data_IF_242333113604
#
_entry.id   IF_242333113604
#
_cell.length_a   1.000
_cell.length_b   1.000
_cell.length_c   1.000
_cell.angle_alpha   90.00
_cell.angle_beta   90.00
_cell.angle_gamma   90.00
#
_symmetry.space_group_name_H-M   'P 1'
#
loop_
_entity.id
_entity.type
_entity.pdbx_description
1 polymer ?
#
# COMPACT_ATOMS: atom_id res chain seq x y z
N UNK A 1 -15.25 -24.19 -7.63
CA UNK A 1 -15.97 -22.93 -7.16
C UNK A 1 -15.62 -21.93 -8.46
N UNK A 2 -16.44 -21.03 -9.33
CA UNK A 2 -16.21 -20.24 -9.93
C UNK A 2 -15.46 -18.92 -8.82
N UNK A 3 -14.73 -18.24 -9.27
CA UNK A 3 -14.31 -17.58 -8.06
C UNK A 3 -14.39 -16.23 -9.41
N UNK A 4 -14.97 -16.48 -10.25
CA UNK A 4 -15.38 -15.49 -11.48
C UNK A 4 -15.93 -15.88 -12.28
N UNK A 5 -17.56 -15.13 -13.00
CA UNK A 5 -18.25 -15.82 -14.17
C UNK A 5 -16.84 -15.49 -15.31
N UNK A 6 -17.11 -16.32 -16.58
CA UNK A 6 -16.38 -15.89 -17.97
C UNK A 6 -17.15 -14.78 -18.76
N UNK A 7 -16.59 -13.66 -18.53
CA UNK A 7 -16.92 -12.62 -19.89
C UNK A 7 -16.99 -13.11 -20.96
N UNK A 8 -18.17 -13.63 -21.63
CA UNK A 8 -18.76 -13.98 -22.96
C UNK A 8 -18.06 -12.60 -23.67
N UNK A 9 -17.56 -12.38 -24.47
CA UNK A 9 -17.38 -11.18 -25.07
C UNK A 9 -18.14 -11.83 -26.41
N UNK A 10 -19.75 -11.04 -26.59
CA UNK A 10 -20.51 -11.16 -27.43
C UNK A 10 -20.36 -10.29 -28.66
N UNK A 11 -19.08 -9.73 -28.80
CA UNK A 11 -19.04 -9.27 -30.54
C UNK A 11 -17.24 -9.50 -30.85
N UNK A 12 -17.13 -9.81 -31.88
CA UNK A 12 -15.82 -10.17 -32.45
C UNK A 12 -15.18 -8.59 -33.15
N UNK A 13 -14.31 -7.85 -32.86
CA UNK A 13 -13.75 -6.75 -33.35
C UNK A 13 -13.48 -7.10 -35.18
N UNK A 14 -13.56 -6.45 -35.95
CA UNK A 14 -13.36 -6.79 -37.61
C UNK A 14 -12.03 -7.29 -37.46
N UNK A 15 -11.13 -8.14 -38.08
CA UNK A 15 -10.26 -8.75 -38.61
C UNK A 15 -9.81 -7.84 -39.79
N UNK A 16 -8.48 -7.42 -39.03
CA UNK A 16 -7.07 -6.61 -39.77
C UNK A 16 -7.06 -7.69 -40.31
N UNK A 17 -6.57 -7.60 -41.63
CA UNK A 17 -5.87 -8.73 -42.83
C UNK A 17 -4.63 -8.92 -41.98
N UNK A 18 -3.88 -9.99 -41.41
CA UNK A 18 -2.18 -10.19 -41.47
C UNK A 18 -1.92 -10.22 -43.05
N UNK A 19 -0.89 -9.38 -43.36
CA UNK A 19 -0.06 -9.94 -44.63
C UNK A 19 1.02 -10.62 -44.11
N UNK A 20 1.20 -11.37 -44.68
CA UNK A 20 2.72 -12.29 -44.98
C UNK A 20 3.54 -11.85 -44.32
N UNK A 21 4.71 -12.40 -43.51
CA UNK A 21 6.16 -12.21 -43.65
C UNK A 21 6.65 -13.94 -43.06
N UNK A 22 6.63 -14.75 -44.17
CA UNK A 22 8.02 -15.22 -44.53
C UNK A 22 9.29 -15.56 -43.58
N UNK A 23 8.92 -16.91 -43.22
CA UNK A 23 10.33 -17.45 -42.51
C UNK A 23 11.49 -17.71 -43.04
N UNK A 24 12.40 -16.81 -42.03
CA UNK A 24 13.60 -16.82 -42.47
C UNK A 24 14.77 -17.74 -41.53
N UNK A 25 15.07 -18.70 -41.43
CA UNK A 25 16.49 -19.34 -40.79
C UNK A 25 17.79 -18.53 -41.43
N UNK A 26 18.43 -18.26 -40.61
CA UNK A 26 19.70 -18.66 -40.68
C UNK A 26 20.19 -17.88 -39.49
N UNK A 27 21.38 -18.40 -38.93
CA UNK A 27 23.17 -17.92 -38.59
C UNK A 27 22.89 -17.32 -36.97
N UNK A 28 23.59 -17.99 -35.57
CA UNK A 28 24.66 -17.33 -35.33
C UNK A 28 25.34 -16.07 -35.28
N UNK A 29 25.10 -14.95 -34.66
CA UNK A 29 25.78 -13.98 -34.46
C UNK A 29 26.13 -14.26 -32.90
N UNK A 30 27.17 -13.72 -32.34
CA UNK A 30 27.12 -13.89 -30.84
C UNK A 30 27.14 -12.64 -30.58
N UNK A 31 26.00 -12.20 -29.87
CA UNK A 31 25.50 -10.70 -29.24
C UNK A 31 26.67 -10.23 -28.60
N UNK A 32 27.08 -9.23 -28.21
CA UNK A 32 27.95 -8.57 -27.11
C UNK A 32 26.92 -8.79 -26.09
N UNK A 33 27.52 -8.85 -24.72
CA UNK A 33 26.94 -9.02 -23.44
C UNK A 33 26.12 -7.46 -23.17
N UNK A 34 24.67 -7.95 -23.01
CA UNK A 34 23.99 -6.80 -23.40
C UNK A 34 24.13 -6.52 -21.48
N UNK A 35 23.99 -5.08 -21.20
CA UNK A 35 24.02 -4.23 -19.62
C UNK A 35 22.72 -4.99 -19.25
N UNK A 36 23.12 -5.68 -18.60
CA UNK A 36 22.64 -6.91 -17.24
C UNK A 36 21.97 -5.60 -16.19
N UNK A 37 20.79 -4.99 -17.05
CA UNK A 37 20.09 -3.91 -15.97
C UNK A 37 19.78 -4.38 -14.53
N UNK A 38 19.91 -4.53 -13.34
CA UNK A 38 19.92 -5.29 -11.97
C UNK A 38 18.82 -5.27 -12.23
N UNK A 39 17.98 -5.81 -11.61
CA UNK A 39 16.29 -5.77 -11.46
C UNK A 39 15.71 -5.01 -10.07
N UNK A 40 14.71 -4.03 -10.69
CA UNK A 40 14.22 -2.97 -9.61
C UNK A 40 13.47 -4.24 -8.77
N UNK A 41 13.89 -4.02 -7.29
CA UNK A 41 14.12 -4.72 -6.17
C UNK A 41 12.37 -4.38 -5.43
N UNK A 42 12.40 -3.41 -5.82
CA UNK A 42 11.29 -2.23 -5.20
C UNK A 42 10.24 -1.43 -5.85
N UNK A 43 9.11 -1.29 -6.55
CA UNK A 43 8.35 -0.81 -7.19
C UNK A 43 7.75 0.79 -6.56
N UNK A 44 6.84 0.63 -5.56
CA UNK A 44 6.57 1.59 -4.12
C UNK A 44 6.93 1.28 -3.08
N UNK A 45 7.99 1.02 -2.89
CA UNK A 45 7.96 0.36 -1.48
C UNK A 45 9.17 1.48 -1.54
N UNK A 46 9.47 2.25 -0.24
CA UNK A 46 10.61 3.24 -0.67
C UNK A 46 11.61 2.55 0.50
N UNK A 47 12.54 2.75 0.55
CA UNK A 47 13.48 2.30 1.77
C UNK A 47 13.62 2.76 2.46
N UNK A 48 14.22 2.71 4.05
CA UNK A 48 14.35 3.34 4.93
C UNK A 48 14.97 5.07 4.67
N UNK A 49 14.51 5.64 5.36
CA UNK A 49 15.08 7.03 5.21
C UNK A 49 16.71 7.17 5.46
N UNK A 50 17.09 8.24 4.73
CA UNK A 50 18.26 8.64 4.85
C UNK A 50 18.81 9.22 6.27
N UNK A 51 20.13 8.99 6.92
CA UNK A 51 20.57 9.28 8.11
C UNK A 51 20.21 10.84 8.19
N UNK A 52 19.78 11.48 9.19
CA UNK A 52 19.45 12.69 9.77
C UNK A 52 20.81 13.59 9.94
N UNK A 53 21.37 14.97 9.38
CA UNK A 53 22.73 15.05 9.27
C UNK A 53 22.27 15.10 10.73
N UNK A 54 23.71 15.68 11.23
CA UNK A 54 24.14 16.25 12.51
C UNK A 54 23.79 17.37 12.34
N UNK A 55 22.73 18.11 13.25
CA UNK A 55 22.37 19.38 13.50
C UNK A 55 23.45 20.34 14.45
N UNK A 56 23.61 21.58 14.07
CA UNK A 56 24.62 22.38 14.33
C UNK A 56 23.75 23.79 15.12
N UNK A 57 24.26 24.16 16.04
CA UNK A 57 24.04 25.20 16.75
C UNK A 57 24.16 26.60 15.66
N UNK A 58 23.06 27.50 16.00
CA UNK A 58 23.40 28.57 15.29
C UNK A 58 24.28 29.41 15.69
N UNK A 59 25.11 30.02 14.92
CA UNK A 59 26.23 30.85 15.36
C UNK A 59 25.98 32.47 15.22
N UNK A 60 26.78 32.91 16.04
CA UNK A 60 26.06 34.70 16.42
C UNK A 60 24.66 34.62 16.32
N UNK A 61 24.03 34.23 17.66
CA UNK A 61 22.93 34.65 18.08
C UNK A 61 22.63 36.35 18.55
N UNK A 62 21.51 37.13 18.44
CA UNK A 62 21.07 38.28 18.34
C UNK A 62 21.11 38.37 19.72
N UNK A 63 21.31 39.47 20.40
CA UNK A 63 20.86 40.06 22.27
C UNK A 63 19.92 39.80 23.04
N UNK A 64 20.23 39.24 23.92
CA UNK A 64 18.97 38.84 24.77
C UNK A 64 17.29 39.33 25.13
N UNK A 65 17.55 40.89 24.49
CA UNK A 65 16.50 41.80 24.43
C UNK A 65 15.94 41.65 23.03
N UNK A 66 16.76 41.29 21.95
CA UNK A 66 16.22 41.23 20.32
C UNK A 66 15.37 40.03 20.45
N UNK A 67 16.03 38.60 21.28
CA UNK A 67 15.25 37.50 21.16
C UNK A 67 14.08 37.51 21.18
N UNK A 68 13.25 38.04 21.96
CA UNK A 68 12.37 38.35 22.34
C UNK A 68 11.47 38.94 20.93
N UNK A 69 11.70 39.73 20.47
CA UNK A 69 11.24 39.92 18.84
C UNK A 69 11.54 38.71 17.58
N UNK A 70 12.49 38.06 17.70
CA UNK A 70 12.72 36.94 16.68
C UNK A 70 11.27 35.80 16.66
N UNK A 71 11.29 35.57 17.57
CA UNK A 71 10.11 34.41 17.19
C UNK A 71 9.10 34.67 16.37
N UNK A 72 8.51 36.19 16.69
CA UNK A 72 7.72 37.02 16.32
C UNK A 72 7.86 36.40 14.26
N UNK A 73 8.92 37.34 14.31
CA UNK A 73 9.59 37.12 13.04
C UNK A 73 9.63 35.94 12.21
N UNK A 74 10.49 35.05 13.13
CA UNK A 74 10.16 33.61 12.60
C UNK A 74 8.48 32.68 12.11
N UNK A 75 7.92 33.23 12.59
CA UNK A 75 7.02 33.12 12.19
C UNK A 75 6.06 33.19 10.75
N UNK A 76 6.44 34.92 10.96
CA UNK A 76 6.11 35.59 9.67
C UNK A 76 7.20 34.55 8.89
N UNK A 77 8.30 34.48 8.70
CA UNK A 77 9.27 34.37 7.81
C UNK A 77 8.95 33.12 7.42
N UNK A 78 8.42 31.95 8.30
CA UNK A 78 8.22 30.34 7.63
C UNK A 78 6.85 30.83 6.49
N UNK A 79 5.60 31.46 6.54
CA UNK A 79 5.43 31.62 5.57
C UNK A 79 5.88 32.51 3.90
N UNK A 80 7.11 32.88 4.25
CA UNK A 80 7.80 33.43 3.13
C UNK A 80 8.11 31.86 1.87
N UNK A 81 8.49 32.63 1.02
CA UNK A 81 9.33 31.74 -0.36
C UNK A 81 10.71 31.59 0.27
N UNK A 82 11.41 30.42 -0.45
CA UNK A 82 12.79 30.68 -0.63
C UNK A 82 13.36 31.82 -0.91
N UNK A 83 12.84 32.38 -1.93
CA UNK A 83 13.70 33.48 -2.44
C UNK A 83 13.70 34.95 -1.67
N UNK A 84 12.71 35.11 -0.94
CA UNK A 84 12.36 36.37 0.18
C UNK A 84 12.92 35.82 1.24
N UNK A 85 13.20 34.95 1.35
CA UNK A 85 14.23 34.11 2.97
C UNK A 85 15.42 34.27 2.86
N UNK A 86 16.06 34.80 1.42
CA UNK A 86 17.32 34.49 1.00
C UNK A 86 17.58 36.40 1.62
N UNK A 87 16.61 37.19 0.64
CA UNK A 87 16.93 38.29 0.50
C UNK A 87 16.53 38.85 2.12
N UNK A 88 15.81 38.68 3.13
CA UNK A 88 15.55 38.72 4.49
C UNK A 88 17.22 38.13 5.30
N UNK A 89 17.51 37.07 5.42
CA UNK A 89 19.15 37.33 6.01
C UNK A 89 19.96 38.13 5.81
N UNK A 90 19.94 39.12 4.55
CA UNK A 90 20.80 40.18 4.73
C UNK A 90 20.25 41.57 5.17
N UNK A 91 19.37 41.63 5.82
CA UNK A 91 18.59 42.99 6.59
C UNK A 91 19.66 43.19 7.73
N UNK A 92 19.44 41.84 8.61
CA UNK A 92 20.09 42.27 9.79
C UNK A 92 20.63 40.67 10.45
N UNK A 93 21.61 40.32 11.81
CA UNK A 93 21.77 39.01 12.62
C UNK A 93 20.13 38.93 13.10
N UNK A 94 19.44 39.74 13.66
CA UNK A 94 18.41 39.75 14.10
C UNK A 94 17.33 39.10 13.04
N UNK A 95 17.17 39.38 11.46
CA UNK A 95 16.49 38.81 10.96
C UNK A 95 16.98 37.28 10.07
N UNK A 96 18.50 37.41 9.75
CA UNK A 96 18.95 35.94 9.77
C UNK A 96 18.75 35.10 10.72
N UNK A 97 19.00 35.29 12.45
CA UNK A 97 18.39 34.00 13.30
C UNK A 97 16.96 34.08 13.46
N UNK A 98 16.02 34.84 12.93
CA UNK A 98 14.49 34.40 12.46
C UNK A 98 14.72 33.66 11.63
N UNK A 99 15.37 33.90 10.72
CA UNK A 99 15.14 32.76 9.52
C UNK A 99 15.73 31.78 9.69
N UNK A 100 16.62 31.14 10.64
CA UNK A 100 17.01 29.75 10.97
C UNK A 100 15.74 29.41 11.86
N UNK A 101 15.51 30.21 12.58
CA UNK A 101 14.04 29.70 13.71
C UNK A 101 13.10 29.26 12.83
N UNK A 102 12.86 30.21 11.73
CA UNK A 102 11.45 29.72 10.74
C UNK A 102 11.55 28.45 10.13
N UNK A 103 12.85 27.54 10.23
CA UNK A 103 12.64 26.08 9.54
C UNK A 103 12.17 25.16 10.78
N UNK A 104 12.16 25.28 11.91
CA UNK A 104 11.41 25.12 13.08
C UNK A 104 9.82 25.21 13.01
N UNK A 105 9.32 26.06 12.48
CA UNK A 105 7.65 26.42 12.30
C UNK A 105 7.32 25.81 11.16
N UNK A 106 8.20 25.50 9.76
CA UNK A 106 7.63 24.98 8.63
C UNK A 106 7.53 24.05 9.04
N UNK A 107 8.58 23.02 9.89
CA UNK A 107 8.48 21.82 9.95
C UNK A 107 7.29 21.17 10.88
N UNK A 108 6.87 22.03 11.92
CA UNK A 108 5.37 21.99 13.03
C UNK A 108 4.50 22.32 12.23
N UNK A 109 4.55 22.88 10.82
CA UNK A 109 3.37 22.94 10.07
C UNK A 109 2.86 22.53 8.96
N UNK A 110 4.32 21.70 8.28
CA UNK A 110 4.04 20.64 7.05
C UNK A 110 4.32 19.16 7.49
N UNK A 111 5.25 18.97 8.43
CA UNK A 111 5.91 17.97 8.92
C UNK A 111 5.83 17.36 10.00
N UNK A 112 4.61 17.62 10.91
CA UNK A 112 3.96 17.26 11.90
C UNK A 112 3.75 15.76 12.19
N UNK A 113 4.62 14.82 13.25
CA UNK A 113 4.03 14.12 13.42
C UNK A 113 5.32 13.33 14.59
N UNK A 114 5.17 12.10 14.74
CA UNK A 114 6.18 11.42 15.54
C UNK A 114 7.52 11.33 15.33
N UNK A 115 8.30 11.58 14.16
CA UNK A 115 9.46 11.23 13.40
C UNK A 115 9.64 12.70 13.83
N UNK A 116 9.50 13.32 13.63
CA UNK A 116 10.10 14.97 13.82
C UNK A 116 9.93 15.03 15.58
N UNK A 117 9.20 14.42 16.21
CA UNK A 117 8.50 15.12 17.84
C UNK A 117 10.54 14.03 18.54
N UNK A 118 10.74 12.98 17.72
CA UNK A 118 11.63 12.15 18.15
C UNK A 118 12.95 12.55 17.47
N UNK A 119 12.91 13.12 16.37
CA UNK A 119 14.32 13.75 15.95
C UNK A 119 14.73 14.45 16.66
N UNK A 120 13.24 15.49 16.85
CA UNK A 120 14.37 17.06 17.34
C UNK A 120 14.09 17.11 18.89
N UNK A 121 13.41 16.01 19.76
CA UNK A 121 13.72 15.77 21.26
C UNK A 121 15.02 16.26 21.83
N UNK A 122 16.15 15.94 21.10
CA UNK A 122 17.65 15.66 21.21
C UNK A 122 18.13 17.59 21.22
N UNK A 123 17.21 18.04 20.47
CA UNK A 123 17.89 19.21 20.01
C UNK A 123 17.02 20.89 20.65
N UNK A 124 18.64 21.57 20.94
CA UNK A 124 17.23 23.16 21.52
C UNK A 124 16.84 24.10 20.57
N UNK A 125 15.13 23.81 20.31
CA UNK A 125 14.57 24.55 19.62
C UNK A 125 14.32 25.91 19.04
N UNK A 126 15.19 26.51 19.87
CA UNK A 126 15.76 28.40 20.27
C UNK A 126 16.96 28.45 19.53
N UNK A 127 17.89 27.14 19.54
CA UNK A 127 19.50 27.59 18.87
C UNK A 127 20.04 26.65 17.75
N UNK A 128 19.42 25.76 17.59
CA UNK A 128 19.47 24.67 16.60
C UNK A 128 19.01 25.23 14.97
N UNK A 129 20.20 24.94 13.84
CA UNK A 129 19.92 25.10 13.06
C UNK A 129 18.91 23.59 12.67
N UNK A 130 17.63 24.00 12.33
CA UNK A 130 16.69 22.85 11.72
C UNK A 130 16.74 22.97 9.87
N UNK A 131 17.13 23.87 9.21
CA UNK A 131 17.27 24.00 7.86
C UNK A 131 17.45 22.25 7.40
N UNK A 132 18.66 21.87 7.80
CA UNK A 132 19.24 20.75 7.02
C UNK A 132 18.18 19.67 7.36
N UNK A 133 17.42 19.53 8.41
CA UNK A 133 16.70 18.31 8.64
C UNK A 133 15.40 18.79 7.48
N UNK A 134 15.07 20.10 7.47
CA UNK A 134 14.00 20.73 7.01
C UNK A 134 14.40 20.28 5.30
N UNK A 135 15.21 20.48 4.94
CA UNK A 135 15.39 20.07 3.27
C UNK A 135 15.97 18.39 3.02
N UNK A 136 15.98 17.71 3.85
CA UNK A 136 16.22 16.22 3.92
C UNK A 136 14.23 15.74 4.05
N UNK A 137 13.66 16.32 4.45
CA UNK A 137 12.19 15.81 4.63
C UNK A 137 11.24 16.51 3.29
N UNK A 138 11.63 17.95 2.87
CA UNK A 138 11.27 18.38 1.73
C UNK A 138 11.69 17.52 0.48
N UNK A 139 13.27 17.26 0.67
CA UNK A 139 13.54 15.81 -0.55
C UNK A 139 13.22 14.98 -0.55
N UNK A 140 12.98 14.49 0.34
CA UNK A 140 12.53 12.80 0.66
C UNK A 140 10.91 12.62 0.62
N UNK A 141 10.21 14.05 0.58
CA UNK A 141 8.52 13.99 0.05
C UNK A 141 8.52 14.02 -1.58
N UNK A 142 9.53 14.94 -2.05
CA UNK A 142 9.83 15.16 -3.56
C UNK A 142 10.26 14.01 -4.41
N UNK A 143 10.97 13.17 -3.49
CA UNK A 143 11.44 11.89 -4.27
C UNK A 143 10.06 10.90 -4.59
N UNK A 144 9.54 10.30 -3.55
CA UNK A 144 8.38 9.81 -3.51
C UNK A 144 7.48 9.87 -4.33
N UNK A 145 7.20 11.65 -4.29
CA UNK A 145 6.09 12.29 -5.25
C UNK A 145 6.14 11.90 -6.59
N UNK A 146 7.80 11.61 -7.12
CA UNK A 146 8.08 11.57 -8.44
C UNK A 146 8.19 10.33 -8.88
N UNK A 147 8.39 9.53 -7.74
CA UNK A 147 8.23 8.03 -7.85
C UNK A 147 6.91 7.70 -8.39
N UNK A 148 5.67 8.25 -7.50
CA UNK A 148 4.43 7.90 -7.76
C UNK A 148 3.85 8.40 -9.35
N UNK A 149 4.26 9.93 -9.38
CA UNK A 149 4.15 10.56 -10.88
C UNK A 149 4.72 9.66 -11.88
N UNK A 150 5.90 9.08 -11.52
CA UNK A 150 6.43 8.10 -12.90
C UNK A 150 5.92 6.71 -13.15
N UNK A 151 4.85 6.43 -11.61
CA UNK A 151 5.00 5.17 -11.67
C UNK A 151 3.28 4.64 -12.57
N UNK A 152 3.06 3.52 -13.03
CA UNK A 152 1.62 3.64 -14.00
C UNK A 152 0.43 3.95 -12.95
N UNK A 153 0.19 3.96 -12.11
CA UNK A 153 -0.47 4.17 -10.75
C UNK A 153 -0.57 5.95 -10.56
N UNK A 154 0.51 6.70 -10.81
CA UNK A 154 0.43 7.86 -10.98
C UNK A 154 -0.21 8.45 -12.68
N UNK A 155 0.45 8.22 -13.63
CA UNK A 155 -0.21 8.13 -14.88
C UNK A 155 -1.61 7.74 -15.16
N UNK A 156 -1.85 6.67 -14.72
CA UNK A 156 -3.58 6.22 -14.50
C UNK A 156 -4.02 7.26 -14.21
N UNK A 157 -3.82 7.94 -12.81
CA UNK A 157 -4.70 8.79 -11.78
C UNK A 157 -4.56 10.11 -13.06
N UNK A 158 -3.62 10.59 -13.49
CA UNK A 158 -3.53 11.64 -14.09
C UNK A 158 -4.75 11.96 -15.21
N UNK A 159 -4.14 10.66 -16.58
CA UNK A 159 -4.76 10.39 -17.37
C UNK A 159 -6.26 10.29 -17.19
N UNK A 160 -6.98 9.43 -16.40
CA UNK A 160 -8.07 9.53 -16.05
C UNK A 160 -8.78 10.76 -15.43
N UNK A 161 -8.34 11.84 -15.09
CA UNK A 161 -8.29 13.39 -14.82
C UNK A 161 -8.96 12.96 -12.93
N UNK A 162 -8.52 12.23 -12.45
CA UNK A 162 -8.86 11.86 -11.05
C UNK A 162 -7.72 13.10 -10.22
N UNK A 163 -7.97 12.85 -9.00
CA UNK A 163 -7.74 14.43 -8.09
C UNK A 163 -6.63 13.22 -7.03
N UNK A 164 -5.44 13.70 -7.02
CA UNK A 164 -4.42 13.72 -6.09
C UNK A 164 -5.17 12.16 -4.73
N UNK A 165 -4.72 11.12 -5.15
CA UNK A 165 -5.36 10.82 -3.80
C UNK A 165 -4.63 10.20 -2.34
N UNK A 166 -3.57 11.10 -2.33
CA UNK A 166 -2.83 11.41 -0.94
C UNK A 166 -3.05 12.34 -0.56
N UNK A 167 -3.01 12.78 0.37
CA UNK A 167 -2.68 14.39 1.46
C UNK A 167 -1.40 14.53 1.25
N UNK A 168 -1.05 15.68 0.59
CA UNK A 168 0.26 16.24 0.56
C UNK A 168 1.20 15.67 2.02
N UNK A 169 0.87 16.32 3.36
CA UNK A 169 1.57 15.47 4.41
C UNK A 169 1.50 14.41 4.62
N UNK A 170 1.43 13.02 3.42
CA UNK A 170 2.24 11.64 4.00
C UNK A 170 3.26 11.54 3.16
N UNK A 171 3.48 12.75 1.97
CA UNK A 171 4.25 12.07 1.32
C UNK A 171 5.92 12.35 2.33
N UNK A 172 5.68 13.11 3.25
CA UNK A 172 7.33 12.78 4.07
C UNK A 172 6.83 11.75 5.15
N UNK A 173 5.68 11.04 5.19
CA UNK A 173 5.71 10.33 5.96
C UNK A 173 5.85 10.47 7.59
N UNK A 174 4.82 11.36 7.94
CA UNK A 174 5.44 11.86 9.42
C UNK A 174 5.57 11.27 10.47
N UNK A 175 4.55 10.02 10.88
CA UNK A 175 5.01 8.86 12.31
C UNK A 175 5.73 7.89 11.68
N UNK A 176 5.68 6.99 10.66
CA UNK A 176 6.11 5.90 10.56
C UNK A 176 7.15 5.98 8.77
N UNK A 177 8.07 5.95 8.74
CA UNK A 177 9.14 5.62 6.99
C UNK A 177 8.03 4.79 6.11
N UNK A 178 6.87 3.84 6.46
CA UNK A 178 6.11 3.34 5.91
C UNK A 178 4.73 3.56 5.36
N UNK A 179 4.50 4.90 5.96
CA UNK A 179 2.73 5.15 6.15
C UNK A 179 2.84 5.63 4.39
N UNK A 180 3.88 6.34 3.95
CA UNK A 180 3.68 6.59 2.62
C UNK A 180 3.28 5.28 1.33
N UNK A 181 3.95 4.11 1.32
CA UNK A 181 4.00 2.91 0.84
C UNK A 181 2.68 2.27 1.18
N UNK A 182 2.50 2.30 2.25
CA UNK A 182 0.85 2.04 3.08
C UNK A 182 -0.11 2.97 2.42
N UNK A 183 -0.14 4.09 2.26
CA UNK A 183 -0.78 4.72 1.32
C UNK A 183 -1.23 4.11 -0.57
N UNK A 184 -0.07 4.05 -0.80
CA UNK A 184 0.13 3.93 -2.81
C UNK A 184 -0.42 2.73 -2.77
N UNK A 185 0.02 1.78 -1.62
CA UNK A 185 -0.45 0.22 -1.59
C UNK A 185 -2.08 0.03 -1.79
N UNK A 186 -2.68 1.05 -1.23
CA UNK A 186 -4.33 0.77 -0.57
C UNK A 186 -4.61 1.53 -1.58
N UNK A 187 -4.14 2.51 -2.28
CA UNK A 187 -4.87 3.47 -3.71
C UNK A 187 -4.61 2.33 -4.91
N UNK A 188 -3.71 1.18 -4.83
CA UNK A 188 -3.47 0.34 -5.61
C UNK A 188 -4.82 -0.47 -5.42
N UNK A 189 -4.55 -1.08 -4.50
CA UNK A 189 -6.15 -2.42 -3.96
C UNK A 189 -7.21 -1.73 -4.49
N UNK A 190 -7.56 -0.42 -4.74
CA UNK A 190 -8.68 0.42 -4.40
C UNK A 190 -8.98 0.52 -5.70
N UNK A 191 -7.66 0.50 -6.97
CA UNK A 191 -7.82 0.76 -8.25
C UNK A 191 -8.23 -0.91 -9.06
N UNK A 192 -7.38 -1.96 -8.42
CA UNK A 192 -7.05 -3.50 -8.29
C UNK A 192 -9.15 -3.86 -8.26
N UNK A 193 -9.63 -3.69 -7.14
CA UNK A 193 -10.81 -3.76 -6.94
C UNK A 193 -11.96 -2.65 -8.13
N UNK A 194 -11.70 -1.47 -8.23
CA UNK A 194 -12.48 -1.10 -8.90
C UNK A 194 -12.50 -1.38 -10.72
N UNK A 195 -11.13 -1.87 -10.66
CA UNK A 195 -11.03 -2.13 -12.41
C UNK A 195 -11.50 -4.16 -12.77
N UNK A 196 -10.92 -4.51 -11.62
CA UNK A 196 -11.17 -6.19 -11.21
C UNK A 196 -12.22 -7.01 -10.87
N UNK A 197 -13.29 -6.57 -10.39
CA UNK A 197 -14.14 -6.44 -9.72
C UNK A 197 -15.94 -5.84 -10.12
N UNK A 198 -15.09 -4.22 -10.49
CA UNK A 198 -16.20 -3.39 -10.59
C UNK A 198 -17.73 -4.11 -11.38
N UNK A 199 -18.62 -3.45 -11.32
CA UNK A 199 -20.60 -3.99 -11.50
C UNK A 199 -20.53 -3.81 -12.72
N UNK A 200 -20.13 -4.67 -13.71
CA UNK A 200 -19.87 -5.51 -15.20
C UNK A 200 -20.33 -3.90 -15.98
N UNK A 201 -20.37 -2.60 -15.68
CA UNK A 201 -20.24 -1.64 -16.28
C UNK A 201 -19.13 -0.35 -16.83
N UNK A 202 -17.95 -1.19 -16.41
CA UNK A 202 -16.48 -1.06 -16.39
C UNK A 202 -16.80 0.78 -15.58
N UNK A 203 -15.80 1.21 -16.19
CA UNK A 203 -15.43 2.75 -15.17
C UNK A 203 -16.32 3.89 -15.41
N UNK A 204 -17.29 3.21 -15.98
CA UNK A 204 -19.00 4.28 -15.80
C UNK A 204 -19.77 3.83 -14.98
N UNK A 205 -19.36 2.80 -14.07
CA UNK A 205 -19.86 2.57 -12.40
C UNK A 205 -19.73 4.31 -11.92
N UNK A 206 -20.52 5.28 -11.38
CA UNK A 206 -20.58 6.27 -10.94
C UNK A 206 -20.23 6.05 -8.93
N UNK A 207 -20.32 4.36 -8.63
CA UNK A 207 -19.44 3.82 -7.45
C UNK A 207 -18.58 3.75 -7.42
N UNK A 208 -18.12 3.07 -8.36
CA UNK A 208 -16.45 2.56 -8.52
C UNK A 208 -15.36 3.80 -8.88
N UNK A 209 -16.29 5.18 -9.70
CA UNK A 209 -15.30 6.12 -9.56
C UNK A 209 -15.40 6.73 -8.13
N UNK A 210 -16.40 7.05 -7.92
CA UNK A 210 -16.43 7.93 -6.29
C UNK A 210 -15.57 7.25 -5.20
N UNK A 211 -15.44 5.83 -5.22
CA UNK A 211 -14.05 4.42 -5.22
C UNK A 211 -13.13 5.43 -4.81
N UNK A 212 -12.32 5.48 -6.56
CA UNK A 212 -10.67 5.88 -6.68
C UNK A 212 -10.80 7.62 -5.77
N UNK A 213 -12.06 8.29 -6.04
CA UNK A 213 -11.99 9.43 -5.57
C UNK A 213 -11.30 10.46 -4.41
N UNK A 214 -11.87 9.47 -3.61
CA UNK A 214 -11.34 9.63 -1.99
C UNK A 214 -9.77 9.32 -1.64
N UNK A 215 -9.44 10.60 -1.09
CA UNK A 215 -8.37 10.84 -0.81
C UNK A 215 -7.70 10.18 0.79
N UNK A 216 -6.37 9.50 0.79
CA UNK A 216 -5.94 8.91 1.83
C UNK A 216 -5.02 10.37 3.07
N UNK A 217 -5.80 10.54 3.96
CA UNK A 217 -5.37 11.99 4.53
C UNK A 217 -4.87 11.19 5.47
N UNK A 218 -4.63 10.06 6.51
CA UNK A 218 -3.85 9.50 7.73
C UNK A 218 -3.73 8.42 7.07
N UNK A 219 -2.79 7.52 7.77
CA UNK A 219 -2.04 5.83 7.42
C UNK A 219 -1.28 5.81 8.93
N UNK A 220 -1.80 4.97 10.13
CA UNK A 220 -1.46 4.27 11.14
C UNK A 220 -1.06 3.31 11.48
N UNK A 221 0.50 2.72 11.88
CA UNK A 221 0.41 0.93 12.43
C UNK A 221 -0.81 1.18 13.89
N UNK A 222 -1.17 -0.08 13.33
CA UNK A 222 -2.23 -0.60 14.30
C UNK A 222 -1.78 -1.70 15.10
N UNK A 223 -1.25 -2.98 13.87
CA UNK A 223 -0.38 -3.78 14.95
C UNK A 223 0.77 -4.07 14.25
N UNK A 224 1.89 -3.59 14.82
CA UNK A 224 3.45 -4.16 13.32
C UNK A 224 3.29 -5.37 12.82
N UNK A 225 3.54 -4.75 11.61
CA UNK A 225 3.55 -5.60 10.57
C UNK A 225 2.72 -6.77 10.06
N UNK A 226 1.48 -6.19 10.51
CA UNK A 226 -0.03 -6.96 10.23
C UNK A 226 -1.10 -6.02 9.83
N UNK A 227 -1.14 -4.92 10.71
CA UNK A 227 -2.75 -4.12 10.40
C UNK A 227 -2.36 -2.80 10.52
N UNK A 228 -2.61 -2.18 9.31
CA UNK A 228 -2.85 -0.28 9.70
C UNK A 228 -4.22 0.34 9.31
N UNK A 229 -4.10 1.14 10.09
CA UNK A 229 -5.27 1.74 10.00
C UNK A 229 -5.05 3.31 8.84
N UNK A 230 -6.22 3.45 8.13
CA UNK A 230 -6.33 4.39 6.72
C UNK A 230 -7.26 5.09 7.23
N UNK A 231 -7.07 6.26 7.10
CA UNK A 231 -8.12 7.56 7.06
C UNK A 231 -8.35 7.84 5.55
N UNK A 232 -9.57 7.68 5.18
CA UNK A 232 -9.85 8.39 3.97
C UNK A 232 -10.93 9.59 3.91
N UNK A 233 -10.65 10.75 3.28
CA UNK A 233 -11.68 11.68 2.59
C UNK A 233 -11.87 11.80 1.71
N UNK A 234 -13.74 11.63 2.03
CA UNK A 234 -14.81 11.60 0.21
C UNK A 234 -14.87 13.13 0.34
N UNK A 235 -15.06 13.63 -0.90
CA UNK A 235 -16.01 15.01 -1.47
C UNK A 235 -17.30 14.50 -1.75
N UNK A 236 -17.91 15.17 -1.07
CA UNK A 236 -19.35 14.44 -0.97
C UNK A 236 -20.05 15.97 -0.80
N UNK A 237 -20.34 16.64 -2.34
CA UNK A 237 -20.87 18.11 -2.24
C UNK A 237 -20.16 18.59 -1.70
N UNK A 238 -21.39 19.39 -0.23
CA UNK A 238 -20.72 20.81 0.65
C UNK A 238 -20.19 20.33 1.93
N UNK A 239 -19.95 18.68 2.14
CA UNK A 239 -18.97 17.93 2.92
C UNK A 239 -18.42 17.34 2.63
N UNK A 240 -16.67 17.23 3.72
CA UNK A 240 -16.01 16.49 3.55
C UNK A 240 -16.09 15.30 4.63
N UNK A 241 -16.48 14.05 4.32
CA UNK A 241 -16.88 12.82 4.84
C UNK A 241 -15.46 12.12 5.22
N UNK A 242 -15.32 11.58 6.51
CA UNK A 242 -14.24 10.98 6.63
C UNK A 242 -14.34 9.42 7.64
N UNK A 243 -13.95 8.34 6.72
CA UNK A 243 -13.60 7.38 7.06
C UNK A 243 -12.27 6.62 7.67
N UNK A 244 -12.59 5.77 8.73
CA UNK A 244 -11.28 5.22 8.87
C UNK A 244 -11.30 4.02 8.34
N UNK A 245 -10.56 2.87 8.15
CA UNK A 245 -10.72 1.60 7.66
C UNK A 245 -9.25 0.96 8.48
N UNK A 246 -9.56 -0.72 8.97
CA UNK A 246 -8.44 -1.22 9.00
C UNK A 246 -7.89 -2.35 7.92
N UNK A 247 -7.23 -2.17 7.17
CA UNK A 247 -6.37 -2.88 6.43
C UNK A 247 -5.02 -3.86 6.62
N UNK A 248 -4.62 -5.07 5.71
CA UNK A 248 -3.67 -5.99 5.96
C UNK A 248 -2.55 -5.20 5.59
N UNK A 249 -1.42 -5.03 6.43
CA UNK A 249 -0.19 -4.69 5.80
C UNK A 249 0.67 -4.90 4.17
N UNK A 250 0.22 -6.52 4.48
CA UNK A 250 0.53 -6.90 3.19
C UNK A 250 -0.14 -6.61 1.87
N UNK A 251 -1.65 -6.41 1.69
CA UNK A 251 -2.56 -6.48 0.43
C UNK A 251 -2.78 -5.07 0.50
N UNK A 252 -2.91 -4.34 1.85
CA UNK A 252 -3.86 -3.27 1.84
C UNK A 252 -5.22 -3.56 1.60
N UNK A 253 -5.69 -4.66 1.80
CA UNK A 253 -7.60 -5.54 1.84
C UNK A 253 -7.79 -4.52 3.11
N UNK A 254 -8.91 -4.42 3.05
CA UNK A 254 -9.90 -4.09 4.43
C UNK A 254 -10.14 -5.21 4.92
N UNK A 255 -10.19 -5.31 6.10
CA UNK A 255 -10.42 -6.43 7.02
C UNK A 255 -11.14 -5.72 8.28
N UNK A 256 -11.47 -4.47 8.24
CA UNK A 256 -12.48 -4.40 9.49
C UNK A 256 -12.53 -2.26 9.75
N UNK A 257 -12.89 -1.92 10.49
CA UNK A 257 -13.18 -0.17 10.71
C UNK A 257 -12.77 0.14 12.31
N UNK A 258 -12.60 0.61 13.13
CA UNK A 258 -13.02 1.38 14.55
C UNK A 258 -13.87 1.35 15.04
N UNK A 259 -14.41 0.99 15.99
CA UNK A 259 -15.87 1.01 16.53
C UNK A 259 -16.16 2.90 16.78
N UNK A 260 -16.90 3.05 15.67
CA UNK A 260 -17.03 4.50 15.67
C UNK A 260 -17.92 4.56 17.54
N UNK A 261 -17.63 5.71 18.26
CA UNK A 261 -18.80 5.61 19.33
C UNK A 261 -20.01 5.93 19.01
N UNK A 262 -20.46 5.35 19.69
CA UNK A 262 -22.84 6.02 19.23
C UNK A 262 -22.78 7.60 19.54
N UNK A 263 -22.39 8.06 18.49
CA UNK A 263 -22.81 9.24 18.42
C UNK A 263 -24.53 9.53 19.33
N UNK A 264 -24.81 10.26 19.86
CA UNK A 264 -25.59 10.61 20.62
C UNK A 264 -26.92 10.89 19.80
N UNK A 265 -27.87 9.97 19.09
CA UNK A 265 -28.76 10.43 17.90
C UNK A 265 -29.69 11.56 18.25
N UNK A 266 -29.50 12.43 17.56
CA UNK A 266 -31.07 13.43 18.13
C UNK A 266 -32.47 12.18 17.79
N UNK A 267 -32.64 12.29 19.05
CA UNK A 267 -34.31 11.51 18.64
C UNK A 267 -34.97 12.26 18.15
N UNK A 268 -35.45 11.91 17.01
CA UNK A 268 -36.07 12.06 16.16
C UNK A 268 -36.05 12.56 14.09
N UNK A 269 -36.42 11.48 13.69
CA UNK A 269 -37.24 10.82 12.56
C UNK A 269 -36.39 9.69 11.68
N UNK A 270 -37.45 8.72 11.67
CA UNK A 270 -37.08 7.69 11.13
C UNK A 270 -37.23 8.09 9.54
N UNK A 271 -36.21 7.78 9.07
CA UNK A 271 -35.69 7.70 7.22
C UNK A 271 -34.35 6.74 7.41
N UNK A 272 -34.92 5.50 7.14
CA UNK A 272 -34.01 4.36 7.31
C UNK A 272 -33.23 4.02 6.08
N UNK A 273 -32.85 4.80 5.09
CA UNK A 273 -32.27 4.21 3.87
C UNK A 273 -30.56 5.25 3.58
N UNK A 274 -30.29 6.28 4.79
CA UNK A 274 -29.03 6.52 4.74
C UNK A 274 -27.78 5.76 5.91
N UNK A 275 -28.27 4.76 6.30
CA UNK A 275 -27.32 3.81 7.24
C UNK A 275 -25.92 3.79 5.92
N UNK A 276 -25.14 4.54 5.47
CA UNK A 276 -24.11 3.76 4.96
C UNK A 276 -23.56 2.44 5.28
N UNK A 277 -23.95 0.91 4.65
CA UNK A 277 -23.36 0.03 5.47
C UNK A 277 -22.52 0.12 5.65
N UNK A 278 -21.81 -0.37 6.52
CA UNK A 278 -20.25 -0.57 6.90
C UNK A 278 -20.74 -1.83 7.26
N UNK A 279 -19.73 -2.77 6.59
CA UNK A 279 -20.07 -3.95 6.16
C UNK A 279 -19.51 -4.34 8.31
N UNK A 280 -20.48 -5.34 8.31
CA UNK A 280 -20.01 -5.58 9.95
C UNK A 280 -18.66 -6.33 9.73
N UNK A 281 -17.53 -6.00 10.65
CA UNK A 281 -16.40 -6.61 10.51
C UNK A 281 -16.61 -8.22 11.31
N UNK A 282 -15.67 -8.82 10.76
CA UNK A 282 -16.03 -10.52 11.40
C UNK A 282 -15.68 -9.98 12.74
N UNK A 283 -15.97 -11.41 13.63
CA UNK A 283 -15.84 -11.12 15.23
C UNK A 283 -14.33 -11.24 15.43
N UNK A 284 -13.93 -12.31 14.43
CA UNK A 284 -12.63 -13.17 14.71
C UNK A 284 -11.36 -12.26 14.61
N UNK A 285 -11.58 -11.22 13.36
CA UNK A 285 -10.91 -9.86 13.12
C UNK A 285 -10.74 -8.67 13.94
N UNK A 286 -12.05 -8.25 14.70
CA UNK A 286 -12.49 -7.60 16.05
C UNK A 286 -11.83 -8.02 17.52
N UNK A 287 -11.76 -9.68 17.39
CA UNK A 287 -11.17 -9.85 18.63
C UNK A 287 -9.64 -10.05 18.50
N UNK A 288 -9.23 -10.44 17.65
CA UNK A 288 -7.66 -10.36 16.97
C UNK A 288 -7.29 -8.92 17.13
N UNK A 289 -7.99 -7.67 16.93
CA UNK A 289 -7.50 -6.33 16.77
C UNK A 289 -7.48 -6.22 18.58
N UNK A 290 -8.91 -6.21 18.75
CA UNK A 290 -8.74 -5.68 20.39
C UNK A 290 -7.84 -6.73 21.74
N UNK A 291 -7.18 -8.04 21.00
CA UNK A 291 -6.67 -8.83 21.82
C UNK A 291 -4.76 -8.24 21.78
N UNK A 292 -4.61 -7.33 20.69
CA UNK A 292 -3.37 -6.92 20.44
C UNK A 292 -3.11 -5.26 21.15
N UNK A 293 -4.43 -4.38 21.30
CA UNK A 293 -4.82 -3.57 21.45
C UNK A 293 -4.52 -3.40 23.13
N UNK A 294 -5.32 -4.72 23.67
CA UNK A 294 -5.39 -4.80 25.42
C UNK A 294 -3.73 -5.71 25.78
N UNK A 295 -3.81 -6.32 25.04
CA UNK A 295 -2.24 -7.28 25.17
C UNK A 295 -1.04 -6.03 25.34
N UNK A 296 -1.14 -4.63 25.06
CA UNK A 296 -0.38 -4.19 25.37
C UNK A 296 0.16 -3.73 27.24
N UNK A 297 -0.65 -4.92 27.57
CA UNK A 297 -1.09 -4.86 29.25
C UNK A 297 -0.57 -6.00 29.88
N UNK A 298 0.14 -6.97 29.08
CA UNK A 298 0.38 -8.43 29.97
C UNK A 298 1.57 -9.46 28.98
N UNK A 299 2.23 -10.32 29.27
CA UNK A 299 3.50 -10.64 28.56
C UNK A 299 3.01 -12.11 27.74
N UNK A 300 1.52 -11.98 27.09
CA UNK A 300 1.54 -13.01 26.08
C UNK A 300 1.76 -13.20 24.51
N UNK A 301 2.68 -13.89 24.25
CA UNK A 301 3.37 -14.22 22.88
C UNK A 301 1.89 -14.31 22.11
N UNK A 302 1.65 -12.96 21.32
CA UNK A 302 0.68 -13.16 20.20
C UNK A 302 1.11 -13.76 19.17
N UNK A 303 0.08 -14.17 18.07
CA UNK A 303 0.58 -15.08 17.28
C UNK A 303 0.34 -14.60 16.14
N UNK A 304 1.75 -14.42 14.94
CA UNK A 304 1.57 -13.72 14.20
C UNK A 304 0.44 -14.18 13.02
N UNK A 305 0.02 -13.24 12.39
CA UNK A 305 -1.73 -13.23 10.60
C UNK A 305 -0.84 -14.13 10.32
N UNK A 306 0.41 -14.34 9.68
CA UNK A 306 0.99 -15.57 8.64
C UNK A 306 0.76 -16.96 9.19
N UNK A 307 0.96 -17.17 10.72
CA UNK A 307 1.43 -18.04 11.22
C UNK A 307 -0.42 -18.81 11.79
N UNK A 308 -1.57 -18.12 11.56
CA UNK A 308 -2.44 -18.48 11.61
C UNK A 308 -3.08 -19.39 10.32
N UNK A 309 -2.79 -18.64 9.56
CA UNK A 309 -2.79 -19.18 7.66
C UNK A 309 -3.16 -20.80 8.23
N UNK A 310 -4.25 -21.68 7.00
CA UNK A 310 -4.20 -22.93 7.14
C UNK A 310 -3.80 -23.62 5.91
N UNK A 311 -3.11 -24.22 5.38
CA UNK A 311 -2.69 -24.74 4.04
C UNK A 311 -2.48 -26.31 4.12
N UNK A 312 -2.82 -27.16 2.94
CA UNK A 312 -2.10 -28.58 3.02
C UNK A 312 -0.98 -28.60 2.42
N UNK A 313 -0.09 -29.97 2.53
CA UNK A 313 1.05 -30.32 2.27
C UNK A 313 2.23 -29.56 3.01
N UNK A 314 2.32 -30.15 4.72
CA UNK A 314 3.05 -29.01 5.07
C UNK A 314 4.41 -29.46 5.14
N UNK A 315 4.49 -30.84 4.68
CA UNK A 315 5.81 -30.80 4.42
C UNK A 315 6.45 -30.33 3.47
N UNK A 316 6.05 -30.24 2.55
CA UNK A 316 7.01 -29.57 1.30
C UNK A 316 6.58 -27.68 1.00
N UNK A 317 5.57 -27.24 2.05
CA UNK A 317 4.85 -25.90 1.88
C UNK A 317 5.55 -25.50 3.22
N UNK A 318 5.86 -24.35 3.29
CA UNK A 318 5.88 -23.69 4.40
C UNK A 318 5.08 -22.14 4.34
N UNK A 319 3.59 -21.91 5.24
CA UNK A 319 2.97 -20.97 4.81
C UNK A 319 2.47 -21.06 3.58
N UNK A 320 2.28 -21.86 2.75
CA UNK A 320 1.79 -21.99 1.30
C UNK A 320 3.50 -21.78 0.36
N UNK A 321 3.95 -21.34 1.00
CA UNK A 321 5.47 -21.67 0.07
C UNK A 321 6.60 -22.81 -0.05
N UNK A 322 6.76 -22.79 -1.36
CA UNK A 322 7.73 -24.28 -0.93
C UNK A 322 8.90 -24.45 -0.97
N UNK A 323 9.37 -25.02 0.18
CA UNK A 323 10.75 -25.01 0.95
C UNK A 323 12.10 -25.22 0.43
N UNK A 324 12.01 -26.00 -0.69
CA UNK A 324 12.89 -25.50 -1.35
C UNK A 324 13.93 -24.59 -2.11
N UNK A 325 12.74 -23.85 -2.51
CA UNK A 325 12.93 -22.31 -2.88
C UNK A 325 12.75 -21.54 -2.05
N UNK A 326 12.26 -21.21 -1.48
CA UNK A 326 12.58 -20.81 0.73
C UNK A 326 14.10 -20.76 0.60
N UNK A 327 14.63 -21.95 0.51
CA UNK A 327 16.71 -22.15 0.75
C UNK A 327 17.07 -21.85 -0.42
N UNK A 328 16.34 -21.42 -1.79
CA UNK A 328 17.27 -21.25 -2.69
C UNK A 328 17.01 -19.28 -2.70
N UNK A 329 16.38 -18.98 -2.19
CA UNK A 329 16.46 -17.22 -2.77
C UNK A 329 16.89 -17.06 -1.55
N UNK A 330 17.63 -17.73 -0.10
CA UNK A 330 17.99 -17.27 1.04
C UNK A 330 19.47 -16.92 0.82
N UNK A 331 20.05 -17.45 -0.78
CA UNK A 331 21.31 -17.22 -0.89
C UNK A 331 21.29 -16.35 -2.01
N UNK A 332 20.07 -15.27 -2.44
CA UNK A 332 20.00 -14.28 -3.12
C UNK A 332 19.94 -13.18 -2.71
N UNK A 333 19.89 -12.49 -1.14
CA UNK A 333 20.26 -11.73 -0.61
C UNK A 333 19.42 -10.62 -0.61
N UNK A 334 19.16 -9.35 -0.74
CA UNK A 334 18.03 -8.51 -1.30
C UNK A 334 17.48 -8.90 -2.36
N UNK A 335 17.31 -9.71 -2.85
CA UNK A 335 16.73 -10.16 -3.97
C UNK A 335 15.46 -11.12 -3.76
N UNK A 336 16.21 -12.22 -3.17
CA UNK A 336 15.78 -13.29 -2.67
C UNK A 336 14.63 -12.46 -0.95
N UNK A 337 15.00 -11.91 -0.71
CA UNK A 337 14.42 -11.06 0.48
C UNK A 337 12.55 -10.14 -0.17
N UNK A 338 13.22 -9.67 -1.23
CA UNK A 338 12.38 -8.84 -2.30
C UNK A 338 11.53 -10.06 -2.98
N UNK A 339 11.80 -11.20 -3.29
CA UNK A 339 11.32 -12.09 -3.80
C UNK A 339 10.15 -12.64 -3.12
N UNK A 340 10.78 -12.64 -1.58
CA UNK A 340 9.69 -13.73 -0.43
C UNK A 340 8.44 -12.80 -0.30
N UNK A 341 9.00 -11.27 0.22
CA UNK A 341 8.23 -10.52 0.33
C UNK A 341 6.95 -10.42 -0.67
N UNK A 342 6.89 -10.23 -2.06
CA UNK A 342 5.79 -10.55 -3.00
C UNK A 342 5.20 -12.19 -2.65
N UNK A 343 5.96 -12.70 -2.33
CA UNK A 343 5.59 -14.43 -2.18
C UNK A 343 4.50 -14.23 -0.65
N UNK A 344 4.58 -13.45 -0.04
CA UNK A 344 3.52 -13.49 1.17
C UNK A 344 2.94 -12.51 0.81
N UNK A 345 2.86 -11.82 0.10
CA UNK A 345 1.79 -10.43 -0.37
C UNK A 345 1.09 -11.40 -1.48
N UNK A 346 1.18 -12.41 -2.01
CA UNK A 346 0.31 -13.40 -3.19
C UNK A 346 -0.29 -14.29 -2.29
N UNK A 347 -0.07 -15.05 -1.38
CA UNK A 347 -0.61 -15.51 -0.31
C UNK A 347 -1.16 -14.98 0.60
N UNK A 348 -1.38 -14.34 1.02
CA UNK A 348 -2.57 -13.40 1.60
C UNK A 348 -3.35 -12.74 0.73
N UNK A 349 -3.41 -12.60 -0.24
CA UNK A 349 -3.63 -12.07 -1.66
C UNK A 349 -4.85 -13.25 -2.26
N UNK A 350 -4.50 -14.45 -1.75
CA UNK A 350 -5.11 -15.61 -2.26
C UNK A 350 -5.78 -16.86 -1.32
N UNK A 351 -5.94 -15.52 -0.17
CA UNK A 351 -6.94 -16.46 0.53
C UNK A 351 -8.42 -16.66 0.22
N UNK A 352 -9.35 -17.50 0.72
CA UNK A 352 -10.68 -17.18 0.80
C UNK A 352 -11.25 -16.20 0.93
N UNK A 353 -12.01 -15.44 0.43
CA UNK A 353 -12.52 -14.51 0.45
C UNK A 353 -13.45 -14.14 2.06
N UNK A 354 -13.86 -15.52 2.35
CA UNK A 354 -14.24 -15.10 3.41
C UNK A 354 -13.67 -15.45 4.70
N UNK A 355 -11.84 -15.38 4.44
CA UNK A 355 -11.20 -15.21 5.24
C UNK A 355 -10.87 -13.38 5.53
N UNK A 356 -11.57 -12.55 4.53
CA UNK A 356 -10.82 -11.17 5.05
C UNK A 356 -11.74 -11.05 5.41
N UNK A 357 -13.47 -10.80 4.51
CA UNK A 357 -14.23 -10.40 4.64
C UNK A 357 -15.95 -11.30 4.39
N UNK A 358 -16.86 -11.18 4.44
CA UNK A 358 -18.22 -11.99 4.92
C UNK A 358 -18.60 -12.67 5.72
N UNK A 359 -18.73 -13.98 5.91
CA UNK A 359 -19.20 -14.72 7.09
C UNK A 359 -18.03 -15.38 7.44
N UNK A 360 -18.07 -15.44 9.09
CA UNK A 360 -16.89 -16.90 9.53
C UNK A 360 -17.12 -18.25 8.95
N UNK A 361 -15.81 -18.67 8.86
CA UNK A 361 -16.19 -20.00 8.33
C UNK A 361 -14.40 -20.61 8.73
N UNK A 362 -14.64 -21.87 9.36
CA UNK A 362 -13.58 -22.61 9.27
C UNK A 362 -12.79 -23.15 8.32
N UNK A 363 -11.37 -23.92 8.57
CA UNK A 363 -10.59 -24.26 7.44
C UNK A 363 -11.43 -24.97 6.58
N UNK A 364 -11.77 -26.14 7.25
CA UNK A 364 -12.15 -27.22 6.90
C UNK A 364 -13.62 -26.97 5.73
N UNK A 365 -14.67 -26.16 6.59
CA UNK A 365 -15.82 -25.38 5.30
C UNK A 365 -15.67 -24.31 4.57
N UNK A 366 -14.06 -23.96 4.73
CA UNK A 366 -13.35 -23.28 3.51
C UNK A 366 -13.34 -23.57 2.60
N UNK A 367 -12.46 -25.11 2.78
CA UNK A 367 -11.78 -25.71 1.55
C UNK A 367 -13.04 -26.48 1.04
N UNK A 368 -14.23 -27.04 1.84
CA UNK A 368 -15.66 -27.17 1.05
C UNK A 368 -16.19 -26.41 0.33
N UNK A 369 -16.34 -25.26 0.52
CA UNK A 369 -16.75 -24.40 0.26
C UNK A 369 -16.16 -23.70 -1.24
N UNK A 370 -14.24 -24.39 -1.13
CA UNK A 370 -13.98 -23.64 -2.69
C UNK A 370 -13.89 -24.96 -3.42
N UNK A 371 -14.75 -26.07 -3.11
CA UNK A 371 -14.49 -27.44 -3.75
C UNK A 371 -15.81 -27.43 -4.09
N UNK A 372 -16.85 -26.24 -3.71
CA UNK A 372 -17.86 -26.28 -4.91
C UNK A 372 -19.24 -27.39 -3.76
N UNK A 373 -18.56 -28.01 -2.77
CA UNK A 373 -19.30 -29.02 -2.15
C UNK A 373 -20.66 -28.25 -1.29
N UNK A 374 -21.67 -28.58 -1.41
CA UNK A 374 -22.56 -27.74 -0.62
C UNK A 374 -22.26 -27.79 1.29
N UNK A 375 -21.82 -26.72 1.47
CA UNK A 375 -22.55 -26.43 2.97
C UNK A 375 -23.18 -27.03 3.36
N UNK A 376 -22.98 -28.62 3.88
CA UNK A 376 -23.74 -29.02 5.21
C UNK A 376 -24.03 -28.14 6.22
N UNK A 377 -25.05 -27.52 6.03
CA UNK A 377 -25.76 -26.55 7.14
C UNK A 377 -25.39 -27.11 8.92
N UNK A 378 -24.12 -27.38 9.16
CA UNK A 378 -23.87 -27.76 10.97
C UNK A 378 -24.08 -26.26 11.49
N UNK A 379 -24.44 -26.50 12.89
CA UNK A 379 -25.72 -25.72 13.41
C UNK A 379 -24.64 -24.41 13.40
N UNK A 380 -25.55 -23.36 13.20
CA UNK A 380 -24.95 -21.71 13.13
C UNK A 380 -24.83 -21.47 14.67
N UNK A 381 -23.95 -22.36 15.29
CA UNK A 381 -24.52 -22.65 16.89
C UNK A 381 -22.39 -22.79 17.61
N UNK A 382 -21.78 -23.22 16.53
CA UNK A 382 -20.65 -23.10 16.60
C UNK A 382 -19.94 -21.69 17.23
N UNK A 383 -19.68 -21.67 18.51
CA UNK A 383 -19.17 -20.43 18.89
C UNK A 383 -17.95 -20.51 18.45
N UNK A 384 -16.78 -19.35 17.97
CA UNK A 384 -15.49 -19.40 17.77
C UNK A 384 -14.61 -19.86 19.07
N UNK A 385 -14.87 -21.25 19.20
CA UNK A 385 -14.12 -21.53 20.42
C UNK A 385 -12.58 -20.74 20.45
N UNK A 386 -12.09 -20.68 19.48
CA UNK A 386 -10.80 -19.50 19.67
C UNK A 386 -10.52 -18.24 18.98
N UNK A 387 -9.93 -17.61 19.52
CA UNK A 387 -9.53 -16.32 19.46
C UNK A 387 -8.62 -16.04 17.82
N UNK A 388 -8.66 -17.24 17.18
CA UNK A 388 -7.77 -17.20 15.79
C UNK A 388 -8.13 -16.74 14.58
N UNK A 389 -8.06 -15.68 14.23
CA UNK A 389 -8.43 -15.29 12.67
C UNK A 389 -8.64 -16.71 11.48
N UNK A 390 -9.41 -16.98 11.13
CA UNK A 390 -9.38 -18.32 9.92
C UNK A 390 -9.03 -17.78 9.51
N UNK A 391 -8.16 -18.32 8.72
CA UNK A 391 -7.30 -17.98 7.14
C UNK A 391 -7.14 -19.23 6.73
N UNK A 392 -7.24 -19.49 5.58
CA UNK A 392 -7.18 -20.63 4.35
C UNK A 392 -6.83 -20.03 3.27
N UNK A 393 -5.67 -21.00 2.73
CA UNK A 393 -4.75 -20.88 1.24
C UNK A 393 -5.40 -22.24 0.53
N UNK A 394 -6.22 -22.43 -0.42
CA UNK A 394 -6.14 -23.41 -1.88
C UNK A 394 -5.07 -23.74 -2.02
N UNK A 395 -4.78 -25.70 -2.09
CA UNK A 395 -3.63 -25.65 -2.56
C UNK A 395 -2.97 -25.10 -3.69
N UNK A 396 -3.97 -25.04 -4.85
CA UNK A 396 -3.90 -24.37 -6.22
C UNK A 396 -2.85 -23.18 -6.56
N UNK A 397 -2.90 -22.97 -5.35
CA UNK A 397 -2.43 -21.14 -4.95
C UNK A 397 -0.85 -21.30 -4.06
N UNK A 398 -0.65 -22.54 -3.91
CA UNK A 398 0.78 -23.07 -3.34
C UNK A 398 1.92 -22.56 -4.25
N UNK A 399 3.04 -21.58 -3.51
CA UNK A 399 3.83 -21.04 -4.42
C UNK A 399 5.12 -22.25 -4.52
N UNK A 400 5.63 -22.39 -5.71
CA UNK A 400 6.50 -23.29 -6.57
C UNK A 400 7.77 -22.31 -6.16
N UNK A 401 7.42 -20.97 -6.47
CA UNK A 401 8.78 -19.56 -7.29
C UNK A 401 8.19 -18.08 -7.83
N UNK A 402 9.15 -17.34 -7.27
CA UNK A 402 8.57 -15.91 -7.99
C UNK A 402 9.84 -15.64 -8.40
N UNK A 403 9.18 -14.97 -9.70
CA UNK A 403 10.26 -14.18 -11.18
C UNK A 403 10.00 -13.14 -11.04
N UNK A 404 10.96 -11.74 -11.64
CA UNK A 404 10.92 -10.65 -11.65
C UNK A 404 11.17 -10.26 -13.03
N UNK A 405 11.58 -11.72 -13.94
CA UNK A 405 12.08 -11.91 -15.54
C UNK A 405 10.94 -13.22 -15.86
N UNK A 406 10.77 -12.99 -17.22
CA UNK A 406 10.25 -13.16 -18.36
C UNK A 406 10.80 -14.24 -19.20
N UNK A 407 11.08 -15.35 -19.48
CA UNK A 407 12.06 -15.49 -21.06
C UNK A 407 13.50 -14.87 -21.31
N UNK A 408 13.64 -14.54 -20.22
CA UNK A 408 15.21 -14.01 -19.88
C UNK A 408 15.29 -12.48 -19.96
N UNK A 409 13.98 -11.71 -19.88
CA UNK A 409 13.91 -9.95 -20.05
C UNK A 409 13.26 -9.75 -18.67
N UNK A 410 13.38 -8.60 -18.32
CA UNK A 410 12.89 -8.12 -16.79
C UNK A 410 11.53 -7.68 -17.19
N UNK A 411 10.50 -7.89 -16.55
CA UNK A 411 9.44 -7.66 -16.31
C UNK A 411 9.06 -6.33 -15.83
N UNK A 412 7.91 -5.36 -16.25
CA UNK A 412 7.34 -4.52 -15.87
C UNK A 412 7.88 -4.51 -14.17
N UNK A 413 8.44 -2.90 -13.59
CA UNK A 413 8.86 -3.08 -12.50
C UNK A 413 7.38 -3.68 -11.75
N UNK A 414 6.38 -3.30 -11.70
CA UNK A 414 5.13 -3.06 -10.74
C UNK A 414 4.82 -4.89 -11.06
N UNK A 415 5.33 -5.51 -12.49
CA UNK A 415 4.75 -6.77 -12.32
C UNK A 415 5.74 -8.31 -11.86
N UNK A 416 5.11 -9.10 -10.98
CA UNK A 416 6.02 -10.35 -10.54
C UNK A 416 4.99 -11.57 -11.90
N UNK A 417 5.81 -12.70 -11.89
CA UNK A 417 5.06 -13.92 -12.07
C UNK A 417 5.49 -14.91 -10.82
N UNK A 418 4.10 -15.80 -10.26
CA UNK A 418 4.50 -16.37 -9.56
C UNK A 418 3.93 -18.01 -10.05
N UNK A 419 5.05 -18.75 -10.29
CA UNK A 419 4.61 -20.06 -10.14
C UNK A 419 4.33 -21.45 -9.25
N UNK A 420 3.02 -21.42 -9.78
CA UNK A 420 2.16 -22.58 -8.48
C UNK A 420 2.54 -23.91 -9.51
N UNK A 421 2.00 -24.90 -8.38
CA UNK A 421 1.79 -26.21 -9.38
C UNK A 421 1.10 -26.38 -10.36
N UNK A 422 0.17 -26.10 -10.74
CA UNK A 422 -0.89 -25.72 -12.23
C UNK A 422 -0.58 -25.12 -12.78
N UNK A 423 -0.23 -23.88 -12.67
CA UNK A 423 0.01 -22.72 -13.50
C UNK A 423 0.94 -21.33 -13.19
N UNK A 424 1.49 -20.70 -13.96
CA UNK A 424 1.67 -19.04 -13.48
C UNK A 424 0.63 -18.20 -13.50
N UNK A 425 0.97 -17.30 -12.21
CA UNK A 425 0.03 -15.99 -12.25
C UNK A 425 1.10 -14.85 -12.67
N UNK A 426 0.05 -13.85 -13.68
CA UNK A 426 1.12 -12.37 -13.64
C UNK A 426 0.22 -11.77 -12.40
N UNK A 427 0.94 -11.11 -11.12
CA UNK A 427 0.67 -10.18 -10.01
C UNK A 427 0.96 -8.96 -10.20
N UNK A 428 0.33 -8.36 -9.16
CA UNK A 428 1.02 -6.88 -8.66
C UNK A 428 1.76 -7.11 -7.69
N UNK A 429 3.37 -6.90 -7.39
CA UNK A 429 4.70 -7.02 -6.67
C UNK A 429 3.91 -6.30 -5.45
N UNK A 430 3.25 -4.97 -5.38
CA UNK A 430 3.23 -4.18 -4.16
C UNK A 430 2.25 -4.81 -3.46
N UNK A 431 1.02 -5.28 -4.13
CA UNK A 431 -0.13 -5.89 -2.77
C UNK A 431 -0.35 -7.60 -3.10
N UNK A 432 0.31 -8.38 -4.39
CA UNK A 432 0.23 -9.69 -4.38
C UNK A 432 -0.98 -9.71 -5.69
N UNK A 433 -2.06 -8.94 -5.83
CA UNK A 433 -3.10 -9.29 -6.55
C UNK A 433 -2.63 -9.44 -8.36
N UNK A 434 -3.75 -10.76 -8.63
CA UNK A 434 -3.79 -11.12 -9.76
C UNK A 434 -4.06 -10.22 -10.91
N UNK A 435 -3.42 -10.23 -12.08
CA UNK A 435 -3.42 -9.26 -13.04
C UNK A 435 -3.94 -10.19 -14.07
N UNK A 436 -3.51 -11.46 -14.81
CA UNK A 436 -3.06 -12.04 -15.30
C UNK A 436 -3.00 -13.64 -15.13
N UNK A 437 -2.55 -14.70 -16.31
CA UNK A 437 -2.45 -15.81 -16.27
C UNK A 437 -1.37 -16.55 -16.84
N UNK A 438 -0.74 -17.56 -17.26
CA UNK A 438 0.31 -18.21 -18.08
C UNK A 438 -0.79 -18.21 -19.43
N UNK A 439 -2.18 -18.53 -19.22
CA UNK A 439 -2.24 -18.81 -20.67
C UNK A 439 -3.30 -17.86 -21.72
N UNK A 440 -3.64 -16.79 -20.71
CA UNK A 440 -4.42 -15.32 -21.33
C UNK A 440 -3.16 -14.33 -21.54
N UNK A 441 -1.84 -14.45 -20.37
CA UNK A 441 -0.92 -13.45 -20.28
C UNK A 441 -1.05 -12.35 -19.26
N UNK A 442 -0.82 -11.00 -19.01
CA UNK A 442 -1.35 -10.03 -18.46
C UNK A 442 -2.71 -9.97 -19.57
N UNK A 443 -3.64 -9.25 -18.66
CA UNK A 443 -5.23 -9.17 -19.34
C UNK A 443 -5.07 -7.75 -20.09
N UNK A 444 -5.80 -7.31 -20.94
CA UNK A 444 -6.05 -6.30 -21.79
C UNK A 444 -5.91 -5.10 -21.22
N UNK A 445 -6.91 -4.90 -19.74
CA UNK A 445 -7.05 -3.80 -18.82
C UNK A 445 -6.25 -3.74 -18.12
N UNK A 446 -5.18 -4.55 -17.81
CA UNK A 446 -3.98 -4.15 -17.40
C UNK A 446 -2.48 -3.83 -18.80
N UNK A 447 -2.45 -4.39 -19.12
CA UNK A 447 -1.46 -3.82 -20.36
C UNK A 447 -1.83 -2.68 -20.16
N UNK A 448 -2.83 -2.16 -20.82
CA UNK A 448 -3.02 -0.65 -20.91
C UNK A 448 -3.25 0.10 -19.60
N UNK A 449 -3.39 0.23 -18.40
CA UNK A 449 -3.05 0.36 -17.05
C UNK A 449 -1.58 0.63 -16.50
N UNK A 450 -1.23 -0.72 -16.89
CA UNK A 450 0.64 -0.97 -15.87
C UNK A 450 1.77 -0.42 -17.76
N UNK A 451 0.54 -0.04 -19.03
CA UNK A 451 1.61 -0.07 -20.18
C UNK A 451 2.75 -1.34 -20.26
N UNK A 452 2.49 -2.41 -20.74
CA UNK A 452 3.18 -3.53 -20.63
C UNK A 452 2.28 -4.42 -21.85
N UNK A 453 3.36 -4.98 -22.34
CA UNK A 453 2.67 -5.94 -23.33
C UNK A 453 1.83 -7.58 -22.74
N UNK A 454 1.41 -8.47 -23.41
CA UNK A 454 0.80 -9.31 -22.79
C UNK A 454 1.58 -10.04 -22.15
N UNK A 455 2.59 -10.53 -21.86
CA UNK A 455 3.81 -11.12 -21.49
C UNK A 455 4.06 -10.62 -19.71
N UNK A 456 4.06 -8.89 -19.78
CA UNK A 456 4.22 -8.76 -19.01
C UNK A 456 5.46 -7.45 -18.91
N UNK A 457 5.95 -7.52 -20.50
CA UNK A 457 7.08 -6.33 -20.47
C UNK A 457 7.40 -5.05 -20.80
#
# INVERSE_FOLDING_TARGET
GKRFQKLVVTKPPPVLSSRNAQTFRDTSATDPPRPTCSPVLHHLDFATTLPIPQLTCITLPPSLTQRKRVQHWAIIFSGLTDAERRCCVLVSRTFRYAVYLSASHILRQRHTGLRLSQDIAQYSQAMTNMWPYLRVRENEAAERRRAYEASFLGTFMRTRGLPEPIAARLWSSPDDHRQIGMALRFVLTRLWFALSIGSGAGMGDPKAVAWLKAMVVDVQPVIAHEIWSITVEHALGLGQQRETIYVLEATCEPVGHPEVAPKPQPQGHTDDTDRTSALPIRADWSEHIHRHLDGLRGPGKTTAILDQLKWANREEYERGVGRLWLTRIEKEGDLGAAKRAVAERYVLACVIASSVSGQWMSASEMAQDFAGLSSRSYAATARPKNAQVSLYLPEHHHIESVHFEGAGQALHPALAIVQTPHRAYFILRDNGMQVGCEEDGVSEVWQEVVGCDASGR
#
